data_IF_914870300982
#
_entry.id   IF_914870300982
#
_cell.length_a   1.000
_cell.length_b   1.000
_cell.length_c   1.000
_cell.angle_alpha   90.00
_cell.angle_beta   90.00
_cell.angle_gamma   90.00
#
_symmetry.space_group_name_H-M   'P 1'
#
loop_
_entity.id
_entity.type
_entity.pdbx_description
1 polymer ?
#
# COMPACT_ATOMS: atom_id res chain seq x y z
N UNK A 1 2.61 -11.59 17.82
CA UNK A 1 1.29 -11.91 17.39
C UNK A 1 0.41 -10.49 16.51
N UNK A 2 0.42 -10.47 15.25
CA UNK A 2 0.11 -9.47 14.59
C UNK A 2 -1.39 -9.46 14.89
N UNK A 3 -1.48 -8.20 15.98
CA UNK A 3 -3.20 -7.91 15.36
C UNK A 3 -2.98 -7.22 14.23
N UNK A 4 -3.37 -7.42 13.46
CA UNK A 4 -4.10 -7.17 12.04
C UNK A 4 -5.19 -6.58 12.30
N UNK A 5 -4.88 -4.88 12.59
CA UNK A 5 -5.98 -4.01 12.53
C UNK A 5 -7.33 -4.28 11.81
N UNK A 6 -7.91 -5.32 11.44
CA UNK A 6 -9.04 -5.38 10.51
C UNK A 6 -9.19 -4.16 10.45
N UNK A 7 -9.79 -3.66 9.03
CA UNK A 7 -11.03 -3.21 9.30
C UNK A 7 -12.21 -3.30 10.03
N UNK A 8 -12.73 -2.39 10.82
CA UNK A 8 -14.15 -3.23 11.59
C UNK A 8 -14.98 -3.29 10.95
N UNK A 9 -15.78 -3.72 10.87
CA UNK A 9 -17.10 -4.28 10.15
C UNK A 9 -17.84 -3.05 10.89
N UNK A 10 -18.77 -2.38 9.65
CA UNK A 10 -19.10 -2.93 8.42
C UNK A 10 -18.15 -2.13 6.97
N UNK A 11 -16.86 -1.61 7.94
CA UNK A 11 -16.58 -1.34 6.58
C UNK A 11 -15.90 -1.73 5.68
N UNK A 12 -15.19 -2.81 6.10
CA UNK A 12 -14.71 -4.15 5.43
C UNK A 12 -15.71 -4.80 4.40
N UNK A 13 -17.29 -4.56 4.99
CA UNK A 13 -18.00 -5.57 3.75
C UNK A 13 -18.38 -4.18 2.33
N UNK A 14 -19.04 -3.01 2.69
CA UNK A 14 -18.55 -2.12 1.70
C UNK A 14 -17.23 -2.09 0.90
N UNK A 15 -16.11 -2.03 1.46
CA UNK A 15 -14.59 -2.17 0.65
C UNK A 15 -14.86 -3.79 -0.58
N UNK A 16 -15.34 -4.36 0.36
CA UNK A 16 -15.39 -5.95 -0.35
C UNK A 16 -16.30 -6.18 -1.69
N UNK A 17 -17.50 -5.43 -1.32
CA UNK A 17 -18.76 -5.56 -2.18
C UNK A 17 -17.96 -4.69 -3.33
N UNK A 18 -17.46 -3.48 -2.84
CA UNK A 18 -17.02 -2.66 -4.19
C UNK A 18 -15.47 -2.85 -4.84
N UNK A 19 -14.69 -3.85 -4.29
CA UNK A 19 -13.81 -4.25 -4.79
C UNK A 19 -14.09 -6.16 -5.61
N UNK A 20 -15.39 -6.18 -5.65
CA UNK A 20 -16.31 -7.52 -6.26
C UNK A 20 -16.67 -7.10 -7.26
N UNK A 21 -17.53 -5.40 -7.09
CA UNK A 21 -17.75 -4.69 -8.45
C UNK A 21 -16.93 -4.21 -9.30
N UNK A 22 -16.12 -3.87 -9.33
CA UNK A 22 -15.03 -3.99 -9.81
C UNK A 22 -14.15 -4.59 -10.70
N UNK A 23 -13.72 -6.21 -9.95
CA UNK A 23 -13.76 -7.18 -10.86
C UNK A 23 -14.98 -7.25 -11.45
N UNK A 24 -15.85 -7.50 -11.16
CA UNK A 24 -17.30 -7.67 -12.02
C UNK A 24 -17.30 -7.10 -13.51
N UNK A 25 -16.99 -5.28 -13.12
CA UNK A 25 -16.87 -4.40 -14.17
C UNK A 25 -16.14 -4.70 -15.50
N UNK A 26 -14.63 -5.08 -14.87
CA UNK A 26 -13.32 -5.57 -15.95
C UNK A 26 -13.66 -6.46 -16.22
N UNK A 27 -13.85 -7.51 -15.83
CA UNK A 27 -13.99 -9.54 -16.29
C UNK A 27 -15.46 -9.24 -17.09
N UNK A 28 -16.29 -8.77 -16.54
CA UNK A 28 -17.80 -8.68 -17.31
C UNK A 28 -17.78 -8.00 -18.49
N UNK A 29 -17.12 -6.84 -18.27
CA UNK A 29 -16.88 -6.06 -20.19
C UNK A 29 -15.68 -6.80 -20.43
N UNK A 30 -14.68 -7.34 -20.47
CA UNK A 30 -13.96 -7.68 -21.22
C UNK A 30 -14.79 -9.25 -21.81
N UNK A 31 -15.28 -9.84 -20.98
CA UNK A 31 -15.89 -11.30 -21.41
C UNK A 31 -17.09 -10.47 -22.38
N UNK A 32 -18.20 -9.57 -21.83
CA UNK A 32 -19.18 -9.40 -22.75
C UNK A 32 -18.65 -8.69 -23.96
N UNK A 33 -17.48 -8.21 -24.15
CA UNK A 33 -17.22 -6.99 -25.76
C UNK A 33 -17.01 -8.26 -26.75
N UNK A 34 -15.89 -9.39 -25.64
CA UNK A 34 -15.52 -10.21 -27.22
C UNK A 34 -16.80 -11.32 -27.49
N UNK A 35 -17.33 -11.51 -26.56
CA UNK A 35 -18.63 -12.04 -27.14
C UNK A 35 -19.68 -11.38 -27.62
N UNK A 36 -19.81 -10.19 -27.70
CA UNK A 36 -20.88 -8.76 -28.41
C UNK A 36 -20.16 -9.03 -29.62
N UNK A 37 -18.52 -9.05 -29.84
CA UNK A 37 -18.04 -8.77 -30.78
C UNK A 37 -18.34 -9.94 -31.96
N UNK A 38 -18.05 -11.02 -31.27
CA UNK A 38 -18.51 -12.36 -32.17
C UNK A 38 -19.57 -13.10 -32.33
N UNK A 39 -20.55 -12.35 -31.93
CA UNK A 39 -21.89 -12.45 -32.27
C UNK A 39 -22.22 -11.74 -33.01
N UNK A 40 -22.19 -10.49 -33.05
CA UNK A 40 -22.22 -9.04 -34.32
C UNK A 40 -22.56 -9.71 -35.56
N UNK A 41 -23.50 -8.82 -36.38
CA UNK A 41 -23.75 -9.02 -37.61
C UNK A 41 -22.35 -8.82 -38.87
N UNK A 42 -21.79 -9.65 -39.36
CA UNK A 42 -20.78 -9.09 -40.79
C UNK A 42 -20.23 -7.92 -40.82
N UNK A 43 -18.89 -7.16 -40.38
CA UNK A 43 -18.51 -6.14 -40.40
C UNK A 43 -18.07 -5.62 -39.71
N UNK A 44 -16.57 -5.40 -39.48
CA UNK A 44 -15.48 -3.96 -38.28
C UNK A 44 -16.42 -3.37 -37.35
N UNK A 45 -16.66 -2.42 -38.28
CA UNK A 45 -17.61 -1.27 -37.44
C UNK A 45 -19.10 -1.78 -36.45
N UNK A 46 -19.64 -2.52 -37.34
CA UNK A 46 -20.92 -2.99 -36.66
C UNK A 46 -20.72 -4.00 -35.54
N UNK A 47 -19.12 -4.41 -35.65
CA UNK A 47 -18.92 -5.98 -34.50
C UNK A 47 -18.68 -5.08 -33.54
N UNK A 48 -17.74 -3.57 -33.61
CA UNK A 48 -17.44 -2.99 -32.41
C UNK A 48 -18.32 -1.99 -31.87
N UNK A 49 -19.43 -1.72 -32.53
CA UNK A 49 -20.61 -1.55 -31.74
C UNK A 49 -21.57 -2.49 -30.98
N UNK A 50 -21.59 -3.64 -31.70
CA UNK A 50 -22.56 -4.90 -30.91
C UNK A 50 -21.66 -4.88 -29.80
N UNK A 51 -20.15 -5.48 -29.57
CA UNK A 51 -19.68 -5.30 -28.71
C UNK A 51 -19.76 -4.36 -27.51
N UNK A 52 -20.05 -3.42 -28.08
CA UNK A 52 -20.31 -1.84 -26.78
C UNK A 52 -21.50 -2.06 -26.25
N UNK A 53 -22.58 -2.76 -27.20
CA UNK A 53 -24.01 -2.79 -26.80
C UNK A 53 -24.13 -3.76 -26.13
N UNK A 54 -23.45 -4.99 -26.19
CA UNK A 54 -23.84 -5.95 -25.27
C UNK A 54 -22.39 -5.76 -23.91
N UNK A 55 -21.55 -5.11 -23.40
CA UNK A 55 -20.96 -4.32 -22.80
C UNK A 55 -22.01 -3.35 -21.59
N UNK A 56 -22.58 -2.85 -22.86
CA UNK A 56 -23.22 -1.42 -21.54
C UNK A 56 -25.07 -2.23 -21.11
N UNK A 57 -25.61 -3.19 -21.74
CA UNK A 57 -26.64 -3.93 -21.29
C UNK A 57 -26.31 -5.26 -20.30
N UNK A 58 -24.95 -5.75 -20.52
CA UNK A 58 -25.04 -7.53 -19.53
C UNK A 58 -23.57 -7.05 -18.57
N UNK A 59 -23.09 -6.39 -19.16
CA UNK A 59 -21.89 -5.66 -17.46
C UNK A 59 -22.26 -5.30 -16.10
N UNK A 60 -23.36 -4.48 -16.56
CA UNK A 60 -23.78 -3.92 -15.10
C UNK A 60 -24.54 -5.43 -14.21
N UNK A 61 -25.28 -5.65 -14.92
CA UNK A 61 -25.66 -6.99 -14.08
C UNK A 61 -24.73 -8.27 -13.31
N UNK A 62 -23.56 -8.57 -14.35
CA UNK A 62 -22.99 -9.48 -13.56
C UNK A 62 -21.91 -8.71 -12.58
N UNK A 63 -22.13 -7.70 -12.92
CA UNK A 63 -21.19 -6.58 -11.83
C UNK A 63 -21.57 -6.44 -10.71
N UNK A 64 -23.12 -6.11 -10.61
CA UNK A 64 -23.73 -6.10 -9.68
C UNK A 64 -24.25 -7.53 -9.01
N UNK A 65 -23.82 -8.93 -9.55
CA UNK A 65 -23.73 -10.27 -8.86
C UNK A 65 -22.82 -10.38 -8.11
N UNK A 66 -21.54 -9.91 -8.53
CA UNK A 66 -19.76 -10.08 -8.39
C UNK A 66 -20.45 -9.04 -6.66
N UNK A 67 -20.76 -8.07 -6.71
CA UNK A 67 -21.07 -7.06 -5.56
C UNK A 67 -21.80 -7.51 -4.72
N UNK A 68 -23.12 -8.21 -5.25
CA UNK A 68 -23.73 -8.79 -4.07
C UNK A 68 -23.04 -10.38 -3.41
N UNK A 69 -22.28 -10.83 -4.28
CA UNK A 69 -21.35 -12.36 -3.73
C UNK A 69 -20.24 -12.16 -2.65
N UNK A 70 -19.76 -10.72 -2.95
CA UNK A 70 -18.69 -10.11 -2.09
C UNK A 70 -19.06 -9.96 -0.67
N UNK A 71 -20.52 -8.79 -0.76
CA UNK A 71 -21.00 -8.48 0.16
C UNK A 71 -21.88 -9.50 0.94
N UNK A 72 -22.22 -10.44 0.65
CA UNK A 72 -22.36 -11.66 1.32
C UNK A 72 -22.06 -12.71 2.01
N UNK A 73 -20.66 -12.71 1.00
CA UNK A 73 -19.62 -13.24 1.58
C UNK A 73 -18.98 -12.83 2.82
N UNK A 74 -18.36 -10.87 2.91
CA UNK A 74 -17.78 -10.40 4.01
C UNK A 74 -18.78 -10.50 5.30
N UNK A 75 -20.23 -10.06 4.73
CA UNK A 75 -21.37 -10.56 6.31
C UNK A 75 -21.12 -11.69 6.82
N UNK A 76 -21.57 -12.78 6.01
CA UNK A 76 -21.01 -14.22 6.90
C UNK A 76 -19.69 -13.81 7.16
N UNK A 77 -18.76 -13.91 7.36
CA UNK A 77 -17.06 -14.09 7.69
C UNK A 77 -17.41 -13.33 9.17
N UNK A 78 -18.12 -11.79 9.01
CA UNK A 78 -17.95 -10.77 9.67
C UNK A 78 -18.94 -11.15 11.14
N UNK A 79 -20.29 -12.14 10.63
CA UNK A 79 -20.92 -12.47 11.93
C UNK A 79 -19.81 -13.83 12.46
N UNK A 80 -19.34 -14.49 11.78
CA UNK A 80 -18.36 -16.00 12.21
C UNK A 80 -17.56 -15.49 12.76
N UNK A 81 -16.94 -14.54 12.55
CA UNK A 81 -15.60 -13.98 13.55
C UNK A 81 -16.21 -13.34 14.76
N UNK A 82 -17.62 -12.65 14.67
CA UNK A 82 -18.27 -11.88 15.78
C UNK A 82 -18.48 -12.82 16.76
N UNK A 83 -19.06 -14.32 16.55
CA UNK A 83 -19.68 -15.43 17.29
C UNK A 83 -18.34 -16.15 17.78
N UNK A 84 -17.91 -16.14 16.95
CA UNK A 84 -16.46 -17.53 17.60
C UNK A 84 -14.96 -16.57 18.12
N UNK A 85 -14.76 -15.34 17.77
CA UNK A 85 -13.74 -14.72 18.56
C UNK A 85 -12.40 -15.18 18.23
N UNK A 86 -12.64 -15.59 16.95
CA UNK A 86 -11.10 -16.62 16.09
C UNK A 86 -11.32 -16.42 14.47
N UNK A 87 -9.87 -16.48 13.86
CA UNK A 87 -9.85 -16.34 12.87
C UNK A 87 -8.93 -17.86 12.64
N UNK A 88 -9.87 -18.81 11.57
CA UNK A 88 -9.57 -19.93 11.32
C UNK A 88 -9.72 -19.52 9.46
N UNK A 89 -8.78 -20.86 8.99
CA UNK A 89 -9.01 -20.44 7.43
C UNK A 89 -10.83 -21.54 7.27
N UNK A 90 -11.17 -22.23 8.24
CA UNK A 90 -12.21 -23.04 8.49
C UNK A 90 -13.43 -21.52 8.18
N UNK A 91 -12.92 -20.25 8.55
CA UNK A 91 -14.22 -19.24 8.57
C UNK A 91 -14.26 -18.83 6.96
N UNK A 92 -13.32 -18.59 5.93
CA UNK A 92 -13.40 -18.71 4.51
C UNK A 92 -14.09 -19.70 3.94
N UNK A 93 -13.91 -20.84 4.64
CA UNK A 93 -14.71 -21.46 3.80
C UNK A 93 -16.08 -22.19 4.26
N UNK A 94 -16.57 -21.88 5.37
CA UNK A 94 -17.96 -22.13 5.41
C UNK A 94 -18.55 -20.56 5.34
N UNK A 95 -18.68 -19.28 5.28
CA UNK A 95 -18.48 -18.16 4.47
C UNK A 95 -18.75 -18.45 3.35
N UNK A 96 -18.00 -19.05 2.46
CA UNK A 96 -18.12 -19.27 1.45
C UNK A 96 -18.87 -20.75 0.93
N UNK A 97 -19.33 -21.07 1.36
CA UNK A 97 -20.14 -22.31 1.36
C UNK A 97 -21.54 -21.78 1.94
N UNK A 98 -21.68 -21.02 2.89
CA UNK A 98 -22.95 -20.39 3.43
C UNK A 98 -23.66 -19.35 2.30
N UNK A 99 -22.63 -18.55 1.60
CA UNK A 99 -22.85 -17.21 0.90
C UNK A 99 -23.52 -17.95 -0.65
N UNK A 100 -22.90 -19.05 -1.06
CA UNK A 100 -23.41 -19.97 -2.54
C UNK A 100 -24.54 -20.69 -2.18
N UNK A 101 -24.88 -20.93 -0.79
CA UNK A 101 -26.23 -21.20 -0.24
C UNK A 101 -27.25 -20.26 -0.13
N UNK A 102 -27.33 -19.27 0.28
CA UNK A 102 -27.58 -17.82 0.25
C UNK A 102 -28.27 -17.61 -1.12
N UNK A 103 -27.36 -17.52 -2.08
CA UNK A 103 -27.30 -16.86 -3.42
C UNK A 103 -28.61 -18.02 -4.09
N UNK A 104 -27.84 -19.51 -3.99
CA UNK A 104 -28.78 -20.40 -4.84
C UNK A 104 -30.35 -20.41 -3.89
N UNK A 105 -30.39 -20.34 -2.44
CA UNK A 105 -31.56 -20.12 -2.35
C UNK A 105 -33.21 -20.40 -2.35
N UNK A 106 -33.04 -19.16 -3.49
CA UNK A 106 -34.54 -18.64 -4.61
C UNK A 106 -34.82 -19.99 -5.25
N UNK A 107 -33.67 -20.92 -5.72
CA UNK A 107 -33.71 -21.78 -6.71
C UNK A 107 -33.86 -23.56 -6.12
N UNK A 108 -34.28 -23.44 -4.78
CA UNK A 108 -34.76 -24.98 -4.21
C UNK A 108 -33.48 -24.91 -3.47
N UNK A 109 -33.96 -26.57 -2.70
CA UNK A 109 -33.16 -26.95 -1.48
C UNK A 109 -31.66 -27.47 -2.62
N UNK A 110 -31.98 -27.96 -3.36
CA UNK A 110 -31.10 -28.70 -4.43
C UNK A 110 -30.41 -27.74 -5.12
N UNK A 111 -30.52 -26.62 -5.17
CA UNK A 111 -29.50 -25.49 -5.49
C UNK A 111 -29.11 -25.01 -4.99
N UNK A 112 -29.83 -24.69 -3.39
CA UNK A 112 -28.86 -24.33 -2.61
C UNK A 112 -27.80 -25.00 -1.43
N UNK A 113 -28.11 -26.32 -1.98
CA UNK A 113 -26.97 -27.27 -1.92
C UNK A 113 -25.83 -27.46 -2.63
N UNK A 114 -26.26 -27.33 -3.90
CA UNK A 114 -24.93 -27.21 -4.60
C UNK A 114 -24.24 -26.46 -5.16
N UNK A 115 -25.07 -25.25 -4.19
CA UNK A 115 -24.33 -23.58 -4.21
C UNK A 115 -23.04 -23.55 -3.17
N UNK A 116 -23.86 -24.26 -2.47
CA UNK A 116 -22.89 -24.41 -1.02
C UNK A 116 -22.06 -25.26 -0.95
N UNK A 117 -21.72 -26.20 -1.72
CA UNK A 117 -20.63 -27.27 -2.33
C UNK A 117 -19.80 -26.48 -3.31
N UNK A 118 -20.24 -25.34 -4.08
CA UNK A 118 -19.14 -24.84 -5.17
C UNK A 118 -18.42 -23.84 -3.96
N UNK A 119 -19.47 -22.97 -3.28
CA UNK A 119 -18.61 -21.51 -3.05
C UNK A 119 -17.90 -22.11 -1.82
N UNK A 120 -18.24 -23.60 -1.02
CA UNK A 120 -17.02 -23.78 -0.25
C UNK A 120 -15.93 -24.68 -0.87
N UNK A 121 -16.04 -25.40 -1.63
CA UNK A 121 -14.65 -26.04 -2.34
C UNK A 121 -14.03 -24.65 -3.16
N UNK A 122 -14.30 -23.71 -3.72
CA UNK A 122 -13.69 -22.45 -4.50
C UNK A 122 -12.52 -21.90 -3.60
N UNK A 123 -13.47 -21.57 -2.08
CA UNK A 123 -13.22 -20.95 -1.31
C UNK A 123 -12.05 -21.52 -0.53
N UNK A 124 -12.02 -23.34 0.09
CA UNK A 124 -10.71 -24.34 0.22
C UNK A 124 -10.09 -24.25 -0.75
N UNK A 125 -10.12 -24.60 -1.84
CA UNK A 125 -9.06 -24.36 -2.99
C UNK A 125 -7.84 -22.55 -2.52
N UNK A 126 -8.86 -21.54 -2.71
CA UNK A 126 -8.06 -20.35 -2.60
C UNK A 126 -7.39 -20.35 -1.35
N UNK A 127 -8.04 -20.94 -0.30
CA UNK A 127 -7.56 -20.76 1.14
C UNK A 127 -6.00 -21.82 0.95
N UNK A 128 -6.21 -22.73 0.78
CA UNK A 128 -4.83 -23.84 0.09
C UNK A 128 -4.08 -23.53 -0.48
N UNK A 129 -4.61 -22.46 -1.52
CA UNK A 129 -3.45 -22.24 -2.67
C UNK A 129 -2.82 -20.95 -1.96
N UNK A 130 -2.82 -20.27 -1.36
CA UNK A 130 -2.41 -19.17 -0.27
C UNK A 130 -1.46 -19.59 0.51
N UNK A 131 -1.99 -20.84 1.29
CA UNK A 131 -0.78 -21.43 2.34
C UNK A 131 0.07 -22.03 1.26
N UNK A 132 0.21 -22.53 0.59
CA UNK A 132 1.34 -22.96 -0.45
C UNK A 132 1.77 -22.42 -1.12
N UNK A 133 1.57 -21.06 -1.90
CA UNK A 133 2.24 -19.84 -2.21
C UNK A 133 2.92 -19.19 -1.26
N UNK A 134 2.45 -18.79 0.18
CA UNK A 134 3.01 -18.61 0.99
C UNK A 134 4.25 -19.34 2.08
N UNK A 135 4.12 -20.72 1.79
CA UNK A 135 5.09 -21.88 2.07
C UNK A 135 5.87 -21.35 1.30
N UNK A 136 6.13 -21.27 -0.39
CA UNK A 136 7.16 -21.36 -1.57
C UNK A 136 7.64 -20.39 -1.61
N UNK A 137 6.82 -18.93 -0.80
CA UNK A 137 7.85 -17.70 -0.32
C UNK A 137 9.10 -17.59 0.42
N UNK A 138 8.31 -17.91 1.44
CA UNK A 138 9.13 -18.54 2.90
C UNK A 138 10.36 -19.25 2.56
N UNK A 139 10.06 -20.51 1.84
CA UNK A 139 11.21 -21.42 1.50
C UNK A 139 12.17 -20.61 0.36
N UNK A 140 11.35 -19.62 -0.54
CA UNK A 140 12.69 -19.01 -1.12
C UNK A 140 13.46 -17.62 -0.32
N UNK A 141 12.37 -17.28 0.86
CA UNK A 141 13.15 -15.89 1.60
C UNK A 141 14.27 -16.46 2.63
N UNK A 142 15.50 -17.12 2.57
CA UNK A 142 16.34 -15.96 2.81
C UNK A 142 16.72 -14.78 2.08
N UNK A 143 15.64 -14.05 1.96
CA UNK A 143 15.12 -12.55 1.23
C UNK A 143 14.35 -12.41 2.12
N UNK A 144 14.58 -10.70 2.66
CA UNK A 144 13.96 -10.05 3.93
C UNK A 144 12.66 -9.73 3.42
N UNK A 145 11.63 -10.52 3.93
CA UNK A 145 10.26 -10.00 3.30
C UNK A 145 10.23 -8.42 3.86
N UNK A 146 10.09 -7.57 2.77
CA UNK A 146 9.61 -6.67 3.32
C UNK A 146 8.07 -6.23 2.87
N UNK A 147 7.34 -5.85 4.39
CA UNK A 147 5.85 -5.95 4.09
C UNK A 147 5.49 -4.84 3.25
N UNK A 148 4.48 -4.89 2.82
CA UNK A 148 3.76 -3.59 2.06
C UNK A 148 3.17 -2.65 2.74
N UNK A 149 3.78 -1.75 2.06
CA UNK A 149 4.04 -0.27 2.82
C UNK A 149 2.91 0.19 4.06
N UNK A 150 1.38 -0.25 3.03
CA UNK A 150 0.78 -0.15 3.67
C UNK A 150 -0.12 -0.02 5.74
N UNK A 151 1.16 -1.48 5.73
CA UNK A 151 0.95 -1.57 7.35
C UNK A 151 1.78 -0.75 8.36
N UNK A 152 2.28 0.58 7.71
CA UNK A 152 3.47 1.65 8.39
C UNK A 152 2.78 2.51 8.75
N UNK A 153 1.07 2.88 8.98
CA UNK A 153 0.30 4.13 9.15
C UNK A 153 -0.49 3.46 10.83
N UNK A 154 0.91 3.79 11.85
CA UNK A 154 0.38 3.51 13.57
C UNK A 154 1.16 5.19 13.90
N UNK A 155 0.75 5.80 13.37
CA UNK A 155 1.56 7.75 14.13
C UNK A 155 1.62 7.44 15.52
N UNK A 156 1.56 6.96 16.16
CA UNK A 156 1.83 6.30 17.87
C UNK A 156 3.07 5.61 18.22
N UNK A 157 3.32 4.92 17.00
CA UNK A 157 4.39 3.87 16.44
C UNK A 157 5.58 4.25 16.25
N UNK A 158 5.54 4.80 15.19
CA UNK A 158 6.56 5.35 14.13
C UNK A 158 7.70 6.66 15.28
N UNK A 159 7.33 7.42 15.94
CA UNK A 159 7.88 7.66 17.17
C UNK A 159 8.68 7.02 17.76
N UNK A 160 8.73 5.97 18.24
CA UNK A 160 9.02 4.75 19.14
C UNK A 160 10.38 4.13 18.70
N UNK A 161 10.28 4.01 17.67
CA UNK A 161 11.31 3.15 16.65
C UNK A 161 12.09 3.39 16.39
N UNK A 162 12.30 5.13 15.62
CA UNK A 162 13.34 6.23 15.34
C UNK A 162 14.04 6.56 15.78
N UNK A 163 13.80 6.51 17.07
CA UNK A 163 14.42 7.17 18.56
C UNK A 163 15.65 6.52 18.99
N UNK A 164 15.97 5.11 18.70
CA UNK A 164 16.57 4.20 19.12
C UNK A 164 18.43 4.32 18.44
N UNK A 165 18.52 4.76 17.41
CA UNK A 165 19.43 4.92 16.79
C UNK A 165 20.16 6.41 15.97
N UNK A 166 19.63 7.66 16.04
CA UNK A 166 20.07 8.70 15.68
C UNK A 166 21.63 8.78 16.06
N UNK A 167 21.88 8.84 17.26
CA UNK A 167 22.91 8.94 18.01
C UNK A 167 24.20 8.49 17.55
N UNK A 168 24.33 7.36 16.80
CA UNK A 168 25.96 6.74 16.33
C UNK A 168 25.93 7.14 14.94
N UNK A 169 25.12 7.41 14.18
CA UNK A 169 25.31 8.03 12.74
C UNK A 169 25.77 9.10 12.75
N UNK A 170 24.88 10.55 13.19
CA UNK A 170 25.31 11.29 13.81
C UNK A 170 27.07 11.90 14.04
N UNK A 171 26.92 10.86 15.54
CA UNK A 171 28.30 11.08 15.84
C UNK A 171 28.91 10.49 14.86
N UNK A 172 28.96 9.53 13.99
CA UNK A 172 30.33 9.46 12.95
C UNK A 172 30.40 9.88 11.64
N UNK A 173 29.24 10.83 11.87
CA UNK A 173 29.17 12.13 10.56
C UNK A 173 29.58 12.96 11.55
N UNK A 174 29.98 13.64 12.51
CA UNK A 174 30.58 14.80 13.14
C UNK A 174 31.81 14.49 13.26
N UNK A 175 32.30 12.91 13.76
CA UNK A 175 33.69 12.50 13.40
C UNK A 175 34.39 12.84 12.11
N UNK A 176 33.91 11.96 11.33
CA UNK A 176 34.12 12.24 9.70
C UNK A 176 34.62 13.69 9.03
N UNK A 177 33.23 14.51 9.84
CA UNK A 177 33.99 16.14 9.48
C UNK A 177 35.38 16.58 10.35
N UNK A 178 34.99 16.51 11.48
CA UNK A 178 36.46 16.79 12.54
C UNK A 178 37.84 16.19 11.61
N UNK A 179 37.33 15.09 11.36
CA UNK A 179 38.91 14.63 10.46
C UNK A 179 39.24 14.83 8.92
N UNK A 180 38.50 15.85 8.39
CA UNK A 180 38.60 16.17 7.57
C UNK A 180 38.99 17.62 7.48
N UNK A 181 38.12 18.25 8.87
CA UNK A 181 38.76 20.11 9.31
C UNK A 181 39.95 19.71 9.56
N UNK A 182 40.55 18.46 10.16
CA UNK A 182 42.24 18.38 10.95
C UNK A 182 43.01 18.07 9.65
N UNK A 183 42.73 17.00 8.70
CA UNK A 183 43.50 17.19 7.63
C UNK A 183 43.63 18.42 6.32
N UNK A 184 42.44 19.17 6.90
CA UNK A 184 42.54 20.43 6.12
C UNK A 184 43.67 21.56 6.72
N UNK A 185 43.45 21.70 8.08
CA UNK A 185 44.59 22.55 9.03
C UNK A 185 45.73 21.95 8.79
N UNK A 186 46.30 20.44 9.18
CA UNK A 186 47.54 19.85 8.87
C UNK A 186 48.12 19.95 7.52
N UNK A 187 47.56 20.62 6.32
CA UNK A 187 47.64 20.46 5.13
C UNK A 187 48.10 21.89 4.87
N UNK A 188 46.92 22.91 5.89
CA UNK A 188 47.63 24.47 5.64
C UNK A 188 48.27 24.51 6.63
N UNK A 189 48.89 24.04 7.59
CA UNK A 189 49.79 24.09 8.28
C UNK A 189 51.71 23.94 7.68
N UNK A 190 51.09 22.65 6.83
CA UNK A 190 52.04 22.20 6.04
C UNK A 190 52.63 23.10 4.95
N UNK A 191 51.42 23.43 4.20
CA UNK A 191 51.63 24.59 3.22
C UNK A 191 52.15 25.91 3.58
N UNK A 192 51.45 26.67 4.77
CA UNK A 192 52.23 27.31 5.27
C UNK A 192 53.75 27.63 5.97
N UNK A 193 54.12 26.05 6.27
CA UNK A 193 55.83 25.74 6.70
C UNK A 193 56.83 25.38 5.16
N UNK A 194 55.77 25.14 4.13
CA UNK A 194 56.54 25.10 2.93
C UNK A 194 56.88 26.22 1.93
N UNK A 195 56.26 27.35 2.33
CA UNK A 195 56.38 28.92 1.68
C UNK A 195 56.52 29.28 2.81
N UNK A 196 57.60 29.30 3.74
CA UNK A 196 58.13 30.09 5.16
C UNK A 196 57.62 31.42 5.06
N UNK A 197 56.20 31.34 5.50
CA UNK A 197 55.56 32.86 6.31
C UNK A 197 55.23 32.35 7.58
N UNK A 198 55.95 33.11 8.18
CA UNK A 198 55.16 33.27 9.68
C UNK A 198 53.35 33.25 10.11
N UNK A 199 53.04 32.70 10.71
CA UNK A 199 51.66 32.40 10.59
C UNK A 199 50.93 34.05 11.45
N UNK A 200 50.01 34.93 11.14
CA UNK A 200 49.66 35.73 11.69
C UNK A 200 47.83 35.09 12.69
N UNK A 201 48.10 35.67 13.66
CA UNK A 201 47.26 35.25 14.20
C UNK A 201 45.88 35.97 14.33
N UNK A 202 44.55 35.46 14.26
CA UNK A 202 43.37 35.22 14.71
C UNK A 202 42.49 37.10 14.76
N UNK A 203 41.74 37.14 14.20
CA UNK A 203 40.08 37.49 14.94
C UNK A 203 38.91 36.71 14.02
N UNK A 204 38.18 35.79 14.99
CA UNK A 204 36.69 35.71 14.76
C UNK A 204 36.84 35.85 16.23
N UNK A 205 35.06 36.72 16.70
CA UNK A 205 34.48 36.85 17.56
C UNK A 205 33.69 35.84 18.52
N UNK A 206 33.77 36.24 20.03
CA UNK A 206 33.32 35.38 20.63
C UNK A 206 31.84 35.94 20.77
N UNK A 207 30.71 35.30 20.41
CA UNK A 207 29.44 36.25 20.71
C UNK A 207 28.37 34.84 21.05
N UNK A 208 28.27 34.70 22.69
CA UNK A 208 27.77 33.94 23.51
C UNK A 208 25.92 34.23 23.20
N UNK A 209 25.12 33.28 23.29
CA UNK A 209 24.08 33.70 23.47
C UNK A 209 23.42 35.11 22.66
N UNK A 210 22.64 35.26 22.37
CA UNK A 210 21.02 36.12 21.85
C UNK A 210 20.13 34.72 21.29
N UNK A 211 19.15 34.25 22.01
CA UNK A 211 17.93 34.37 22.69
C UNK A 211 16.56 34.05 21.30
N UNK A 212 15.85 33.75 21.89
CA UNK A 212 14.79 33.43 21.41
C UNK A 212 14.13 33.67 20.21
N UNK A 213 13.94 34.04 19.21
CA UNK A 213 12.94 34.08 18.11
C UNK A 213 11.90 33.49 17.39
N UNK A 214 11.01 33.81 17.93
CA UNK A 214 9.48 32.94 17.45
C UNK A 214 9.10 33.10 16.36
N UNK A 215 9.33 32.92 14.67
CA UNK A 215 8.73 33.42 13.77
C UNK A 215 9.35 33.09 12.49
N UNK A 216 9.49 32.28 11.37
CA UNK A 216 10.52 31.96 9.95
C UNK A 216 10.11 33.15 9.16
N UNK A 217 11.06 33.61 8.71
CA UNK A 217 10.85 34.67 7.54
C UNK A 217 10.36 34.06 6.06
N UNK A 218 9.80 35.27 5.73
CA UNK A 218 8.74 34.73 4.22
C UNK A 218 9.87 34.86 2.86
N UNK A 219 9.64 33.95 2.06
CA UNK A 219 9.72 33.97 1.02
C UNK A 219 10.69 35.22 0.00
N UNK A 220 10.24 36.19 0.45
CA UNK A 220 10.81 37.56 -0.78
C UNK A 220 12.31 38.25 0.36
N UNK A 221 12.73 37.59 1.43
CA UNK A 221 13.66 37.95 2.12
C UNK A 221 15.09 36.56 1.59
N UNK A 222 14.39 36.06 1.66
CA UNK A 222 15.26 34.88 0.92
C UNK A 222 15.84 34.72 -0.60
N UNK A 223 14.98 35.04 -1.32
CA UNK A 223 14.94 35.71 -2.72
C UNK A 223 15.71 36.71 -2.68
N UNK A 224 16.01 37.79 -1.59
CA UNK A 224 16.78 38.89 -1.99
C UNK A 224 18.11 38.20 -1.52
N UNK A 225 18.65 37.24 -0.46
CA UNK A 225 19.89 36.67 -0.37
C UNK A 225 20.35 35.98 -1.89
N UNK A 226 19.11 35.36 -2.33
CA UNK A 226 19.95 34.40 -3.15
C UNK A 226 20.12 35.10 -4.70
N UNK A 227 20.34 36.40 -4.83
CA UNK A 227 20.87 37.36 -6.06
C UNK A 227 20.13 36.73 -7.26
N UNK A 228 18.99 36.33 -7.47
CA UNK A 228 18.80 35.80 -8.58
C UNK A 228 18.87 36.91 -9.59
N UNK A 229 18.36 37.98 -9.31
CA UNK A 229 18.25 39.24 -10.59
C UNK A 229 19.47 40.17 -10.67
N UNK A 230 20.01 39.96 -10.88
CA UNK A 230 21.35 41.11 -11.35
C UNK A 230 20.89 41.55 -13.02
N UNK A 231 20.07 42.79 -13.36
CA UNK A 231 19.83 42.77 -14.79
C UNK A 231 21.40 43.94 -15.23
N UNK A 232 21.94 43.41 -15.75
CA UNK A 232 22.37 44.39 -17.01
C UNK A 232 23.84 43.84 -17.56
#
# INVERSE_FOLDING_TARGET
>A
MVEYTRQPCPVRIVEDCGCAFMMGCIGGSMFQYAQGFRNAPTGVWRSLYGGLDAVKMKTPAIAGSFAVWGATFSTVDCTMVHYRQREDSWNSIVSGATTGGILAARNGLRAMANGALVGGLVLAMIEGAGVAVATIYAASANMRQQRPQWDRINPIHQMEADQRQPGNDALAEIERVLDKCNAYKRRSTQLAAALGQRPQQHQFINMETMEYAKHPPSLLELAKIANIFKTN
#
